data_IF_905540181319
#
_entry.id   IF_905540181319
#
_cell.length_a   1.000
_cell.length_b   1.000
_cell.length_c   1.000
_cell.angle_alpha   90.00
_cell.angle_beta   90.00
_cell.angle_gamma   90.00
#
_symmetry.space_group_name_H-M   'P 1'
#
loop_
_entity.id
_entity.type
_entity.pdbx_description
1 polymer ?
#
# COMPACT_ATOMS: atom_id res chain seq x y z
N UNK A 1 -4.79 15.21 -17.27
CA UNK A 1 -4.01 13.55 -17.45
C UNK A 1 -4.23 13.56 -19.03
N UNK A 2 -4.08 12.55 -19.48
CA UNK A 2 -4.30 12.10 -21.01
C UNK A 2 -5.58 11.00 -20.85
N UNK A 3 -6.45 11.03 -21.55
CA UNK A 3 -7.61 10.20 -21.46
C UNK A 3 -6.83 8.99 -22.80
N UNK A 4 -6.88 7.78 -21.73
CA UNK A 4 -6.42 6.61 -23.00
C UNK A 4 -7.86 6.58 -23.06
N UNK A 5 -8.21 5.54 -24.74
CA UNK A 5 -9.51 5.08 -25.61
C UNK A 5 -9.46 3.91 -25.29
N UNK A 6 -10.62 3.27 -24.12
CA UNK A 6 -11.13 1.79 -23.52
C UNK A 6 -11.24 1.09 -24.98
N UNK A 7 -11.03 -0.62 -24.29
CA UNK A 7 -10.93 -1.60 -25.48
C UNK A 7 -12.49 -1.52 -25.63
N UNK A 8 -13.34 -1.53 -24.87
CA UNK A 8 -15.01 -0.92 -24.72
C UNK A 8 -15.46 -0.32 -26.08
N UNK A 9 -14.85 0.99 -26.01
CA UNK A 9 -14.70 1.75 -27.21
C UNK A 9 -15.05 1.24 -28.85
N UNK A 10 -14.34 0.18 -29.23
CA UNK A 10 -14.40 -0.46 -30.02
C UNK A 10 -14.96 -2.04 -30.57
N UNK A 11 -15.99 -2.11 -29.41
CA UNK A 11 -16.74 -3.70 -29.47
C UNK A 11 -17.59 -4.08 -30.54
N UNK A 12 -18.19 -3.12 -31.41
CA UNK A 12 -18.53 -3.26 -32.42
C UNK A 12 -17.71 -3.26 -33.93
N UNK A 13 -16.09 -3.02 -33.81
CA UNK A 13 -15.77 -2.60 -35.20
C UNK A 13 -14.81 -3.93 -35.15
N UNK A 14 -14.81 -4.52 -36.63
CA UNK A 14 -13.64 -5.65 -37.21
C UNK A 14 -12.26 -5.31 -38.17
N UNK A 15 -11.40 -6.30 -37.83
CA UNK A 15 -10.50 -5.98 -38.81
C UNK A 15 -10.22 -4.64 -38.88
N UNK A 16 -9.87 -4.36 -40.48
CA UNK A 16 -9.61 -3.12 -40.67
C UNK A 16 -9.87 -1.62 -40.54
N UNK A 17 -11.17 -1.92 -40.37
CA UNK A 17 -12.40 -0.95 -39.66
C UNK A 17 -11.87 -0.92 -38.01
N UNK A 18 -11.39 -1.63 -37.52
CA UNK A 18 -11.15 -1.52 -35.69
C UNK A 18 -9.79 -0.71 -35.89
N UNK A 19 -8.59 -1.35 -36.74
CA UNK A 19 -7.43 -0.95 -37.04
C UNK A 19 -7.35 0.61 -36.72
N UNK A 20 -8.31 1.06 -37.66
CA UNK A 20 -8.09 2.54 -38.45
C UNK A 20 -9.02 3.29 -37.08
N UNK A 21 -9.64 2.78 -36.67
CA UNK A 21 -10.39 3.58 -35.64
C UNK A 21 -9.81 3.53 -34.56
N UNK A 22 -9.23 2.61 -34.10
CA UNK A 22 -7.98 2.41 -32.96
C UNK A 22 -7.30 3.59 -32.95
N UNK A 23 -6.37 4.00 -34.22
CA UNK A 23 -5.21 4.48 -34.48
C UNK A 23 -5.98 6.07 -34.76
N UNK A 24 -7.12 6.16 -34.75
CA UNK A 24 -8.07 7.64 -34.89
C UNK A 24 -8.11 8.08 -33.52
N UNK A 25 -8.72 7.22 -32.86
CA UNK A 25 -9.45 7.50 -31.39
C UNK A 25 -7.88 8.02 -30.57
N UNK A 26 -6.70 7.05 -31.06
CA UNK A 26 -5.21 7.20 -30.41
C UNK A 26 -4.99 8.87 -30.32
N UNK A 27 -5.08 9.09 -31.72
CA UNK A 27 -4.68 10.56 -32.32
C UNK A 27 -5.43 11.51 -31.95
N UNK A 28 -6.22 11.48 -31.62
CA UNK A 28 -7.43 12.41 -30.93
C UNK A 28 -6.89 11.98 -29.34
N UNK A 29 -7.26 10.76 -28.80
CA UNK A 29 -6.50 10.91 -27.00
C UNK A 29 -5.66 11.58 -27.13
N UNK A 30 -4.87 11.45 -27.91
CA UNK A 30 -2.75 12.59 -27.51
C UNK A 30 -3.30 13.77 -26.90
N UNK A 31 -4.58 14.49 -27.35
CA UNK A 31 -4.91 15.88 -27.17
C UNK A 31 -5.98 15.61 -26.77
N UNK A 32 -6.66 14.95 -25.60
CA UNK A 32 -8.06 14.93 -24.90
C UNK A 32 -7.70 14.79 -23.33
N UNK A 33 -7.47 15.92 -22.68
CA UNK A 33 -6.98 15.67 -21.21
C UNK A 33 -8.43 15.78 -20.68
N UNK A 34 -7.84 15.14 -19.20
CA UNK A 34 -8.90 15.37 -18.33
C UNK A 34 -8.38 15.82 -17.17
N UNK A 35 -9.10 16.72 -17.08
CA UNK A 35 -8.75 17.95 -15.86
C UNK A 35 -9.63 17.85 -14.69
N UNK A 36 -9.62 18.71 -13.57
CA UNK A 36 -10.55 18.48 -12.43
C UNK A 36 -11.55 18.40 -12.29
N UNK A 37 -12.49 17.75 -12.10
CA UNK A 37 -13.80 17.38 -11.83
C UNK A 37 -14.61 16.75 -13.17
N UNK A 38 -13.90 16.04 -13.88
CA UNK A 38 -14.01 15.31 -14.79
C UNK A 38 -14.07 16.41 -16.01
N UNK A 39 -13.34 17.56 -16.03
CA UNK A 39 -13.72 18.80 -17.48
C UNK A 39 -12.65 17.76 -18.61
N UNK A 40 -13.45 17.89 -19.50
CA UNK A 40 -12.21 17.28 -20.44
C UNK A 40 -12.10 18.98 -21.52
N UNK A 41 -10.79 18.76 -21.87
CA UNK A 41 -10.42 19.87 -22.63
C UNK A 41 -9.07 19.59 -23.71
N UNK A 42 -8.66 19.76 -24.59
CA UNK A 42 -7.63 20.08 -25.32
C UNK A 42 -6.49 21.47 -25.43
N UNK A 43 -5.16 20.70 -25.42
CA UNK A 43 -4.32 21.75 -25.84
C UNK A 43 -4.66 22.36 -26.90
N UNK A 44 -4.13 23.88 -26.92
CA UNK A 44 -4.44 24.76 -27.74
C UNK A 44 -3.33 24.47 -28.83
N UNK A 45 -3.23 24.34 -30.52
CA UNK A 45 -2.57 23.96 -31.19
C UNK A 45 -1.32 24.88 -31.32
N UNK A 46 -1.44 26.37 -31.09
CA UNK A 46 -0.42 27.31 -30.66
C UNK A 46 0.42 27.10 -29.17
N UNK A 47 0.06 26.20 -28.44
CA UNK A 47 0.43 25.75 -27.30
C UNK A 47 1.90 24.75 -27.17
N UNK A 48 3.19 25.58 -26.65
CA UNK A 48 4.85 25.04 -26.65
C UNK A 48 4.23 23.01 -26.58
N UNK A 49 4.21 22.82 -25.48
CA UNK A 49 3.44 21.83 -25.50
C UNK A 49 2.76 20.69 -26.13
N UNK A 50 2.20 21.64 -27.09
CA UNK A 50 0.60 20.99 -27.71
C UNK A 50 1.62 19.43 -28.55
N UNK A 51 3.11 19.70 -28.82
CA UNK A 51 3.57 18.86 -29.98
C UNK A 51 4.27 17.83 -29.34
N UNK A 52 4.66 17.86 -28.17
CA UNK A 52 5.30 17.12 -27.33
C UNK A 52 4.63 15.85 -26.36
N UNK A 53 2.89 16.86 -26.20
CA UNK A 53 1.67 15.58 -25.87
C UNK A 53 1.71 15.61 -24.38
N UNK A 54 2.91 15.79 -23.47
CA UNK A 54 3.15 15.20 -22.08
C UNK A 54 1.83 14.95 -20.95
N UNK A 55 1.80 14.23 -20.42
CA UNK A 55 1.22 12.73 -20.09
C UNK A 55 0.00 13.99 -18.41
N UNK A 56 1.24 15.02 -18.30
CA UNK A 56 0.55 15.98 -17.07
C UNK A 56 0.90 17.08 -17.86
N UNK A 57 0.03 18.47 -17.69
CA UNK A 57 0.08 19.57 -17.65
C UNK A 57 -0.98 20.37 -17.10
N UNK A 58 -0.14 21.42 -16.32
CA UNK A 58 -1.04 22.70 -15.67
C UNK A 58 -1.32 23.20 -17.11
N UNK A 59 -2.41 24.25 -16.66
CA UNK A 59 -2.79 25.21 -17.49
C UNK A 59 -3.55 26.24 -16.79
N UNK A 60 -3.37 27.92 -16.93
CA UNK A 60 -3.70 28.93 -16.49
C UNK A 60 -5.03 29.45 -17.19
N UNK A 61 -5.24 28.87 -17.93
CA UNK A 61 -6.36 29.71 -18.73
C UNK A 61 -6.83 28.47 -19.94
N UNK A 62 -8.59 28.11 -19.65
CA UNK A 62 -9.47 27.62 -20.20
C UNK A 62 -10.46 28.01 -21.09
N UNK A 63 -10.09 28.68 -22.14
CA UNK A 63 -11.45 28.91 -23.16
C UNK A 63 -12.29 28.12 -24.14
N UNK A 64 -13.56 28.31 -24.18
CA UNK A 64 -14.82 27.24 -24.78
C UNK A 64 -15.05 28.42 -26.40
N UNK A 65 -14.56 27.17 -27.37
CA UNK A 65 -15.64 27.80 -28.56
C UNK A 65 -15.97 26.38 -29.00
N UNK A 66 -15.97 26.03 -29.77
CA UNK A 66 -16.15 25.01 -30.46
C UNK A 66 -15.93 23.29 -29.39
N UNK A 67 -14.75 23.46 -29.17
CA UNK A 67 -14.46 22.50 -27.84
C UNK A 67 -13.65 23.29 -26.65
N UNK A 68 -13.43 23.15 -25.57
CA UNK A 68 -12.53 23.70 -24.11
C UNK A 68 -11.01 23.76 -24.63
N UNK A 69 -10.76 24.82 -24.97
CA UNK A 69 -8.99 24.95 -24.86
C UNK A 69 -8.76 25.48 -23.75
N UNK A 70 -7.14 24.48 -24.01
CA UNK A 70 -6.06 24.68 -22.59
C UNK A 70 -5.11 25.94 -23.49
N UNK A 71 -5.05 26.99 -23.08
CA UNK A 71 -3.98 27.93 -22.94
C UNK A 71 -2.96 28.16 -22.09
N UNK A 72 -1.56 28.49 -22.26
CA UNK A 72 -0.23 28.92 -21.52
C UNK A 72 -0.54 27.39 -20.71
N UNK A 73 -0.09 26.85 -21.42
CA UNK A 73 0.03 25.26 -20.97
C UNK A 73 1.83 24.94 -20.64
N UNK A 74 1.70 24.16 -19.25
CA UNK A 74 3.25 23.78 -19.23
C UNK A 74 2.62 22.53 -18.53
N UNK A 75 4.39 21.44 -18.74
CA UNK A 75 4.15 19.91 -18.28
C UNK A 75 4.40 19.99 -17.57
N UNK A 76 3.91 19.28 -16.83
CA UNK A 76 4.79 19.47 -15.12
C UNK A 76 4.46 17.89 -14.24
N UNK A 77 5.17 17.61 -13.30
CA UNK A 77 4.90 16.59 -12.43
C UNK A 77 3.97 16.68 -11.18
N UNK A 78 3.17 15.87 -11.92
CA UNK A 78 1.74 16.05 -10.38
C UNK A 78 2.02 16.02 -9.14
N UNK A 79 2.99 15.37 -8.49
CA UNK A 79 3.74 15.13 -7.34
C UNK A 79 4.41 16.65 -6.71
N UNK A 80 4.73 17.41 -7.91
CA UNK A 80 4.51 19.06 -7.14
C UNK A 80 3.43 19.51 -6.82
N UNK A 81 2.34 19.11 -7.22
CA UNK A 81 0.55 19.59 -6.75
C UNK A 81 0.36 19.33 -5.07
N UNK A 82 0.77 18.37 -4.43
CA UNK A 82 0.30 17.89 -3.42
C UNK A 82 1.12 18.63 -2.52
N UNK A 83 2.43 19.26 -2.00
CA UNK A 83 2.48 20.32 -1.25
C UNK A 83 2.17 21.48 -0.94
N UNK A 84 1.43 22.04 -2.45
CA UNK A 84 0.87 23.21 -2.94
C UNK A 84 -0.33 23.21 -2.68
N UNK A 85 -1.01 22.21 -2.53
CA UNK A 85 -2.95 22.18 -2.59
C UNK A 85 -3.37 21.78 -1.38
N UNK A 86 -2.39 21.31 -0.07
CA UNK A 86 -2.56 21.14 1.46
C UNK A 86 -3.97 20.45 1.31
N UNK A 87 -4.59 21.29 2.14
CA UNK A 87 -6.05 20.71 2.71
C UNK A 87 -6.94 20.43 1.95
N UNK A 88 -6.81 20.57 0.16
CA UNK A 88 -7.19 20.17 -1.30
C UNK A 88 -7.48 18.58 -1.57
N UNK A 89 -5.81 18.25 -0.96
CA UNK A 89 -6.15 16.95 -1.46
C UNK A 89 -6.61 16.12 -0.50
N UNK A 90 -7.18 14.46 -1.18
CA UNK A 90 -7.80 13.73 -0.41
C UNK A 90 -6.71 12.40 -0.31
N UNK A 91 -6.42 11.63 0.17
CA UNK A 91 -5.15 11.07 0.47
C UNK A 91 -6.32 9.46 0.92
N UNK A 92 -6.56 8.63 -0.13
CA UNK A 92 -7.02 7.39 0.34
C UNK A 92 -6.21 5.60 0.47
N UNK A 93 -6.27 4.99 1.02
CA UNK A 93 -5.35 4.18 1.28
C UNK A 93 -6.42 2.73 0.97
N UNK A 94 -5.33 1.75 0.46
CA UNK A 94 -5.76 0.06 -0.16
C UNK A 94 -4.88 -0.80 0.36
N UNK A 95 -4.92 -1.74 0.37
CA UNK A 95 -4.32 -3.56 0.66
C UNK A 95 -4.08 -3.16 1.39
N UNK A 96 -3.89 -2.98 2.87
CA UNK A 96 -2.99 -2.85 3.71
C UNK A 96 -2.48 -4.13 4.38
N UNK A 97 -1.17 -4.25 4.13
CA UNK A 97 -0.75 -5.81 4.44
C UNK A 97 0.74 -5.73 5.16
N UNK A 98 1.14 -6.66 5.74
CA UNK A 98 2.30 -6.86 6.65
C UNK A 98 3.37 -7.37 5.07
N UNK A 99 4.67 -6.49 5.58
CA UNK A 99 5.82 -7.17 5.01
C UNK A 99 6.86 -7.11 5.98
N UNK A 100 7.48 -8.71 5.64
CA UNK A 100 8.49 -9.25 6.34
C UNK A 100 9.57 -8.71 6.12
N UNK A 101 9.87 -8.06 4.89
CA UNK A 101 11.56 -7.04 4.76
C UNK A 101 11.28 -6.09 4.59
N UNK A 102 10.24 -5.53 5.28
CA UNK A 102 10.32 -4.48 5.97
C UNK A 102 10.18 -4.68 7.95
N UNK A 103 9.41 -5.71 8.38
CA UNK A 103 9.50 -5.80 9.72
C UNK A 103 8.42 -5.06 9.58
N UNK A 104 7.28 -4.32 9.54
CA UNK A 104 6.28 -3.33 9.51
C UNK A 104 5.17 -3.90 8.43
N UNK A 105 3.66 -3.00 8.85
CA UNK A 105 2.40 -3.42 7.72
C UNK A 105 2.32 -2.31 6.65
N UNK A 106 2.38 -2.34 5.76
CA UNK A 106 2.30 -0.82 4.62
C UNK A 106 1.13 -1.04 3.98
N UNK A 107 0.49 -0.02 3.58
CA UNK A 107 -0.09 0.17 2.31
C UNK A 107 -0.28 1.06 1.46
N UNK A 108 -0.74 0.95 0.16
CA UNK A 108 -1.03 2.28 -0.89
C UNK A 108 -1.50 2.68 -0.81
N UNK A 109 -0.53 4.34 -0.74
CA UNK A 109 -1.81 5.35 -0.70
C UNK A 109 -2.15 6.41 -1.91
N UNK A 110 -3.03 6.40 -2.20
CA UNK A 110 -3.76 7.23 -3.47
C UNK A 110 -3.88 8.66 -2.72
N UNK A 111 -3.46 9.93 -3.49
CA UNK A 111 -3.35 11.31 -3.61
C UNK A 111 -4.34 11.88 -4.81
N UNK A 112 -5.38 11.90 -4.34
CA UNK A 112 -6.35 12.80 -5.33
C UNK A 112 -6.69 14.50 -5.19
N UNK A 113 -6.40 14.88 -6.03
CA UNK A 113 -6.09 16.34 -6.20
C UNK A 113 -8.23 16.82 -6.94
N UNK A 114 -8.88 17.16 -6.60
CA UNK A 114 -10.36 17.81 -7.15
C UNK A 114 -10.74 16.42 -8.35
N UNK A 115 -10.42 15.12 -7.89
CA UNK A 115 -10.88 13.72 -8.54
C UNK A 115 -9.45 13.10 -9.31
N UNK A 116 -8.26 14.43 -9.29
CA UNK A 116 -7.34 13.48 -9.88
C UNK A 116 -6.69 13.16 -9.45
N UNK A 117 -5.65 11.90 -9.84
CA UNK A 117 -4.83 10.85 -9.01
C UNK A 117 -3.09 11.38 -9.19
N UNK A 118 -3.23 12.73 -8.26
CA UNK A 118 -2.00 12.94 -8.70
C UNK A 118 -0.44 12.22 -7.92
N UNK A 119 -0.71 11.20 -7.21
CA UNK A 119 -0.34 10.03 -6.56
C UNK A 119 -0.96 8.69 -6.67
N UNK A 120 -0.69 7.99 -6.89
CA UNK A 120 -1.01 6.81 -7.30
C UNK A 120 -1.09 5.22 -6.33
N UNK A 121 0.11 5.13 -6.29
CA UNK A 121 0.87 4.02 -5.47
C UNK A 121 2.35 4.61 -5.02
N UNK A 122 1.71 5.07 -3.71
CA UNK A 122 3.02 5.74 -2.69
C UNK A 122 2.88 4.64 -1.24
N UNK A 123 3.59 3.39 -0.97
CA UNK A 123 4.30 3.00 -0.20
C UNK A 123 4.19 4.00 1.23
N UNK A 124 2.92 3.20 2.24
CA UNK A 124 3.08 4.68 3.43
C UNK A 124 3.17 3.42 4.54
N UNK A 125 3.65 3.62 5.77
CA UNK A 125 4.00 2.49 6.99
C UNK A 125 2.14 2.68 7.15
N UNK A 126 1.44 1.29 8.03
CA UNK A 126 0.11 1.45 8.64
C UNK A 126 0.35 1.91 9.52
N UNK A 127 0.94 1.46 10.52
CA UNK A 127 1.18 1.79 11.80
C UNK A 127 0.94 3.32 12.59
N UNK A 128 1.36 4.36 10.94
CA UNK A 128 0.94 5.76 11.42
C UNK A 128 -0.59 6.02 11.14
N UNK A 129 -1.06 5.20 10.32
CA UNK A 129 -2.50 5.39 10.08
C UNK A 129 -3.47 4.70 11.11
N UNK A 130 -3.65 3.63 11.16
CA UNK A 130 -4.04 2.51 11.84
C UNK A 130 -2.84 1.86 12.74
N UNK A 131 -2.75 2.15 13.79
CA UNK A 131 -1.77 1.40 15.03
C UNK A 131 -2.79 0.43 15.29
N UNK A 132 -3.72 -0.26 15.37
CA UNK A 132 -4.28 -1.51 16.41
C UNK A 132 -4.40 -1.97 14.97
N UNK A 133 -4.47 -1.85 13.94
CA UNK A 133 -4.48 -3.33 12.64
C UNK A 133 -3.25 -3.19 12.48
N UNK A 134 -2.24 -2.45 12.54
CA UNK A 134 -0.79 -2.64 11.89
C UNK A 134 -0.02 -3.35 13.02
N UNK A 135 -0.40 -3.40 14.34
CA UNK A 135 -0.22 -4.20 15.35
C UNK A 135 -0.93 -5.42 15.66
N UNK A 136 -2.09 -5.55 15.14
CA UNK A 136 -2.25 -7.14 14.85
C UNK A 136 -1.87 -8.03 13.38
N UNK A 137 -1.01 -7.02 12.53
CA UNK A 137 -0.64 -7.94 11.28
C UNK A 137 1.20 -8.37 11.75
N UNK A 138 1.56 -7.49 12.92
CA UNK A 138 2.37 -7.78 13.46
C UNK A 138 2.88 -8.92 14.47
N UNK A 139 1.47 -8.73 15.19
CA UNK A 139 1.42 -10.02 16.03
C UNK A 139 1.03 -11.23 14.94
N UNK A 140 0.03 -11.73 14.38
CA UNK A 140 -0.18 -12.65 13.41
C UNK A 140 0.70 -13.20 12.38
N UNK A 141 1.03 -12.54 11.63
CA UNK A 141 2.27 -12.41 10.55
C UNK A 141 3.24 -12.11 10.53
N UNK A 142 3.92 -11.62 11.65
CA UNK A 142 5.30 -11.31 11.87
C UNK A 142 5.55 -12.12 13.18
N UNK A 143 4.83 -12.47 14.23
CA UNK A 143 5.19 -13.17 15.58
C UNK A 143 4.84 -14.56 15.19
N UNK A 144 3.69 -14.52 15.07
CA UNK A 144 2.69 -16.00 14.78
C UNK A 144 3.42 -17.33 13.79
N UNK A 145 2.91 -16.60 12.47
CA UNK A 145 3.50 -16.70 11.19
C UNK A 145 4.73 -17.10 10.81
N UNK A 146 5.79 -16.35 11.68
CA UNK A 146 6.84 -15.85 11.84
C UNK A 146 7.64 -15.72 10.83
N UNK A 147 6.65 -14.52 9.76
CA UNK A 147 6.99 -13.49 8.53
C UNK A 147 7.96 -12.76 9.02
N UNK A 148 9.28 -13.24 9.13
CA UNK A 148 10.71 -12.20 9.50
C UNK A 148 11.81 -12.36 8.45
N UNK A 149 11.40 -10.89 7.40
CA UNK A 149 12.77 -11.68 6.92
C UNK A 149 14.11 -10.38 7.70
N UNK A 150 14.10 -9.64 7.53
CA UNK A 150 14.84 -8.72 8.94
C UNK A 150 15.20 -9.37 9.55
N UNK A 151 16.49 -10.05 10.24
CA UNK A 151 16.68 -10.11 11.20
C UNK A 151 17.58 -9.08 12.40
N UNK A 152 17.20 -9.27 13.60
CA UNK A 152 17.48 -8.73 14.58
C UNK A 152 18.10 -9.31 15.92
N UNK A 153 18.68 -8.79 16.55
CA UNK A 153 19.84 -9.38 17.19
C UNK A 153 19.11 -9.96 18.96
N UNK A 154 17.47 -9.69 19.01
CA UNK A 154 16.72 -10.38 19.45
C UNK A 154 15.68 -11.35 19.41
N UNK A 155 15.68 -11.92 18.17
CA UNK A 155 14.58 -12.30 17.45
C UNK A 155 14.61 -14.05 18.07
N UNK A 156 15.80 -14.45 18.59
CA UNK A 156 15.91 -15.77 19.18
C UNK A 156 14.33 -16.31 20.25
N UNK A 157 14.11 -15.69 20.60
CA UNK A 157 12.52 -15.94 21.63
C UNK A 157 11.19 -16.46 20.30
N UNK A 158 11.34 -15.54 19.34
CA UNK A 158 10.29 -15.93 18.12
C UNK A 158 10.94 -17.37 17.37
N UNK A 159 11.85 -17.31 17.36
CA UNK A 159 12.19 -18.86 16.35
C UNK A 159 12.38 -19.98 17.71
N UNK A 160 12.97 -19.58 18.56
CA UNK A 160 12.81 -20.84 19.82
C UNK A 160 10.63 -21.12 19.90
N UNK A 161 10.03 -20.05 20.25
CA UNK A 161 8.45 -20.32 20.34
C UNK A 161 8.18 -21.16 18.66
N UNK A 162 8.71 -20.87 17.72
CA UNK A 162 8.06 -21.72 16.73
C UNK A 162 8.56 -22.93 16.10
N UNK A 163 9.75 -23.19 16.85
CA UNK A 163 10.21 -24.39 17.29
C UNK A 163 9.57 -25.42 18.14
N UNK A 164 9.23 -24.72 19.33
CA UNK A 164 8.27 -25.62 20.26
C UNK A 164 6.91 -25.60 19.72
N UNK A 165 6.52 -25.21 18.96
CA UNK A 165 5.01 -25.45 18.28
C UNK A 165 5.25 -26.16 16.89
N UNK A 166 6.66 -26.43 16.56
CA UNK A 166 6.58 -27.75 15.35
C UNK A 166 6.92 -28.55 16.04
N UNK A 167 8.01 -28.98 17.31
CA UNK A 167 7.83 -30.24 18.06
C UNK A 167 6.49 -30.44 18.44
N UNK A 168 5.51 -29.39 19.26
CA UNK A 168 4.52 -29.90 19.71
C UNK A 168 3.14 -30.78 18.48
N UNK A 169 3.47 -29.97 17.56
CA UNK A 169 2.46 -30.61 16.24
C UNK A 169 3.33 -31.68 15.49
N UNK A 170 4.35 -31.98 15.87
CA UNK A 170 5.18 -33.44 15.72
C UNK A 170 4.92 -34.04 16.50
N UNK A 171 4.58 -34.32 17.50
CA UNK A 171 4.81 -35.20 18.76
C UNK A 171 2.73 -35.50 18.87
N UNK A 172 2.42 -34.47 18.78
CA UNK A 172 0.72 -34.54 18.47
C UNK A 172 0.40 -35.65 17.20
N UNK A 173 1.13 -35.60 16.23
CA UNK A 173 1.02 -36.42 15.12
C UNK A 173 1.35 -37.77 15.47
N UNK A 174 2.25 -38.24 15.85
CA UNK A 174 3.01 -39.11 16.51
C UNK A 174 2.18 -39.94 17.22
N UNK A 175 1.13 -39.28 18.17
CA UNK A 175 1.16 -40.10 19.60
C UNK A 175 -0.43 -40.21 18.87
N UNK A 176 -1.44 -39.83 18.03
CA UNK A 176 -2.88 -39.83 18.11
C UNK A 176 -3.54 -39.12 19.11
N UNK A 177 -3.31 -38.47 20.01
CA UNK A 177 -3.51 -38.13 21.68
C UNK A 177 -4.02 -36.84 20.75
N UNK A 178 -5.13 -36.66 20.98
CA UNK A 178 -5.74 -34.84 21.21
C UNK A 178 -5.17 -34.36 22.26
N UNK A 179 -4.26 -34.22 22.79
CA UNK A 179 -3.60 -33.38 23.60
C UNK A 179 -3.31 -31.74 23.36
N UNK A 180 -3.39 -31.03 24.47
CA UNK A 180 -4.21 -29.73 24.11
C UNK A 180 -3.04 -29.15 23.12
N UNK A 181 -3.19 -28.77 22.00
CA UNK A 181 -2.21 -28.35 20.85
C UNK A 181 -2.11 -26.94 21.29
N UNK A 182 -0.92 -26.24 21.45
CA UNK A 182 -1.04 -24.79 21.34
C UNK A 182 -1.53 -24.41 20.12
N UNK A 183 -2.66 -23.32 20.04
CA UNK A 183 -2.82 -22.77 18.77
C UNK A 183 -2.46 -21.40 18.55
N UNK A 184 -2.26 -21.12 17.23
CA UNK A 184 -2.19 -19.76 16.57
C UNK A 184 -2.70 -18.65 17.39
N UNK A 185 -3.59 -19.25 17.82
CA UNK A 185 -4.77 -17.85 18.77
C UNK A 185 -4.27 -17.66 19.77
N UNK A 186 -3.87 -19.07 20.79
CA UNK A 186 -3.48 -19.09 21.94
C UNK A 186 -1.87 -18.41 21.99
N UNK A 187 -0.92 -18.54 21.03
CA UNK A 187 0.30 -17.35 20.87
C UNK A 187 -0.21 -15.98 20.50
N UNK A 188 -1.47 -15.97 19.85
CA UNK A 188 -1.27 -14.24 19.49
C UNK A 188 -2.23 -13.68 20.57
N UNK A 189 -2.88 -14.42 21.21
CA UNK A 189 -3.49 -13.96 23.24
C UNK A 189 -2.19 -13.96 23.69
N UNK A 190 -1.24 -14.54 23.30
CA UNK A 190 -0.09 -14.25 24.63
C UNK A 190 0.63 -13.27 24.58
N UNK A 191 0.68 -12.81 23.03
CA UNK A 191 1.82 -11.64 22.21
C UNK A 191 0.90 -10.33 22.47
N UNK A 192 -0.75 -10.53 22.57
CA UNK A 192 -1.28 -9.64 22.28
C UNK A 192 -1.26 -8.81 23.61
N UNK A 193 -1.48 -10.09 25.26
CA UNK A 193 -1.11 -9.53 26.51
C UNK A 193 -0.04 -8.96 26.92
N UNK A 194 1.40 -9.36 26.13
CA UNK A 194 2.58 -9.03 26.73
C UNK A 194 3.23 -7.81 26.00
N UNK A 195 2.97 -7.45 24.78
CA UNK A 195 3.46 -6.81 23.76
C UNK A 195 2.50 -5.38 24.21
N UNK A 196 3.22 -4.00 24.27
CA UNK A 196 2.52 -3.15 24.74
C UNK A 196 1.92 -2.47 22.85
N UNK A 197 0.83 -1.41 23.43
CA UNK A 197 -0.54 -1.60 22.26
C UNK A 197 0.30 -0.40 21.50
N UNK A 198 1.53 0.47 21.43
CA UNK A 198 2.08 1.40 20.86
C UNK A 198 3.17 0.60 19.93
N UNK A 199 3.17 -1.02 19.92
CA UNK A 199 4.32 -1.66 19.27
C UNK A 199 3.97 -1.73 18.44
N UNK A 200 3.97 -1.34 16.69
CA UNK A 200 3.39 -1.81 15.63
C UNK A 200 4.26 -2.08 14.87
N UNK A 201 5.91 -2.53 15.03
CA UNK A 201 6.42 -2.81 13.94
C UNK A 201 8.21 -3.52 14.54
N UNK A 202 8.54 -4.82 13.61
CA UNK A 202 9.49 -5.35 14.48
C UNK A 202 10.76 -4.00 15.31
N UNK A 203 11.25 -3.15 14.57
CA UNK A 203 12.00 -2.09 15.34
C UNK A 203 11.15 -1.61 15.82
N UNK A 204 10.34 -1.48 16.37
CA UNK A 204 9.63 -0.22 17.59
C UNK A 204 9.80 -2.04 18.75
N UNK A 205 9.66 -2.93 18.25
CA UNK A 205 9.32 -4.03 19.53
C UNK A 205 10.71 -4.38 19.80
N UNK A 206 12.19 -4.52 19.01
CA UNK A 206 13.25 -4.62 18.81
C UNK A 206 13.87 -3.53 20.25
N UNK A 207 13.44 -2.46 20.00
CA UNK A 207 13.77 -1.40 20.75
C UNK A 207 13.30 -1.42 22.22
N UNK A 208 12.05 -2.09 22.31
CA UNK A 208 11.22 -2.03 23.83
C UNK A 208 11.78 -3.19 24.35
N UNK A 209 12.50 -4.36 23.66
CA UNK A 209 12.82 -5.73 23.51
C UNK A 209 14.09 -5.55 24.79
N UNK A 210 15.23 -4.73 24.12
CA UNK A 210 16.34 -4.18 24.83
C UNK A 210 16.37 -3.55 25.91
N UNK A 211 15.23 -2.46 26.17
CA UNK A 211 15.42 -1.80 26.94
C UNK A 211 14.53 -2.94 28.42
N UNK A 212 13.53 -3.75 28.08
CA UNK A 212 12.86 -4.88 29.11
C UNK A 212 13.91 -5.84 29.45
N UNK A 213 14.84 -6.29 28.49
CA UNK A 213 15.58 -7.74 28.96
C UNK A 213 16.44 -7.54 30.20
N UNK A 214 16.93 -6.73 30.87
CA UNK A 214 17.60 -6.57 31.98
C UNK A 214 16.72 -6.59 33.40
N UNK A 215 15.38 -6.24 33.03
CA UNK A 215 14.36 -5.81 33.97
C UNK A 215 13.33 -7.27 34.34
N UNK A 216 13.14 -8.05 33.28
CA UNK A 216 11.88 -9.11 33.28
C UNK A 216 12.63 -10.66 33.18
N UNK A 217 12.49 -11.77 34.03
CA UNK A 217 13.08 -12.96 34.21
C UNK A 217 11.81 -13.62 33.56
N UNK A 218 10.80 -13.24 32.67
CA UNK A 218 9.74 -13.93 32.47
C UNK A 218 9.93 -14.77 31.24
N UNK A 219 10.61 -14.41 30.19
CA UNK A 219 10.82 -14.94 28.78
C UNK A 219 12.29 -16.03 29.50
N UNK A 220 12.18 -16.82 30.74
CA UNK A 220 13.09 -17.57 31.52
C UNK A 220 12.34 -18.99 31.55
N UNK A 221 10.86 -18.16 32.28
CA UNK A 221 9.86 -18.65 32.42
C UNK A 221 9.49 -19.89 31.09
N UNK A 222 9.63 -21.14 31.00
CA UNK A 222 9.08 -21.84 30.38
C UNK A 222 7.56 -21.66 30.00
N UNK A 223 6.91 -21.94 29.13
CA UNK A 223 5.70 -21.57 28.65
C UNK A 223 5.23 -22.39 29.62
N UNK A 224 4.35 -22.25 30.42
CA UNK A 224 3.19 -23.42 31.33
C UNK A 224 2.55 -24.09 30.70
N UNK A 225 3.20 -25.16 30.03
CA UNK A 225 3.26 -26.73 29.74
C UNK A 225 2.30 -27.19 30.51
N UNK A 226 1.26 -26.92 31.02
CA UNK A 226 0.27 -27.94 31.96
C UNK A 226 1.00 -27.92 33.51
N UNK A 227 -0.33 -27.37 34.11
CA UNK A 227 -0.26 -27.91 35.40
C UNK A 227 -1.63 -28.94 35.33
#
# INVERSE_FOLDING_TARGET
>A
VVREPKASDFAGLKGAAKAKAIKRAQKMAKNDYQGARGTHFALFPASAVAKSTPSWVMSTELVETSRLWARYCAAIDPACAEPLAGSLTRVTYAEPHWSGSRGSAVASAKVLLYGLPIVQDRKVLWGRINPPEARDFLIRQGLVEGDIQQRFSYDDFVRRNLRILEDAADDANRTRQIAQTITDEDLFDFYNRVIPQDITSLAALAKWWKRRRPLAPWWRRRWPMGA
#
